data_IF_090873924040
#
_entry.id   IF_090873924040
#
_cell.length_a   1.000
_cell.length_b   1.000
_cell.length_c   1.000
_cell.angle_alpha   90.00
_cell.angle_beta   90.00
_cell.angle_gamma   90.00
#
_symmetry.space_group_name_H-M   'P 1'
#
loop_
_entity.id
_entity.type
_entity.pdbx_description
1 polymer ?
#
# COMPACT_ATOMS: atom_id res chain seq x y z
N UNK A 1 13.31 -2.52 5.94
CA UNK A 1 11.70 -3.13 6.29
C UNK A 1 11.08 -3.39 4.95
N UNK A 2 10.89 -2.22 3.82
CA UNK A 2 9.84 -2.34 2.78
C UNK A 2 10.15 -3.69 1.79
N UNK A 3 11.70 -4.29 1.74
CA UNK A 3 11.47 -5.36 1.40
C UNK A 3 11.24 -6.33 2.00
N UNK A 4 11.57 -6.54 2.96
CA UNK A 4 11.17 -7.82 3.91
C UNK A 4 9.86 -7.50 4.21
N UNK A 5 8.89 -6.79 3.89
CA UNK A 5 7.37 -6.81 4.08
C UNK A 5 7.01 -7.19 2.88
N UNK A 6 7.24 -7.16 1.57
CA UNK A 6 7.36 -7.69 0.07
C UNK A 6 6.69 -6.52 -0.24
N UNK A 7 6.28 -5.16 0.49
CA UNK A 7 5.49 -3.79 -0.19
C UNK A 7 6.69 -3.25 -1.59
N UNK A 8 8.02 -3.22 -1.37
CA UNK A 8 8.82 -3.08 -2.35
C UNK A 8 8.34 -4.09 -4.30
N UNK A 9 8.00 -5.55 -3.46
CA UNK A 9 8.18 -6.37 -4.56
C UNK A 9 6.56 -6.09 -5.65
N UNK A 10 5.96 -5.16 -4.81
CA UNK A 10 5.07 -5.09 -5.85
C UNK A 10 4.55 -3.34 -6.29
N UNK A 11 5.58 -2.48 -5.85
CA UNK A 11 6.29 -1.41 -6.24
C UNK A 11 7.11 -1.75 -7.84
N UNK A 12 6.70 -0.83 -9.16
CA UNK A 12 7.77 -1.17 -9.95
C UNK A 12 7.06 -1.33 -11.48
N UNK A 13 7.77 -0.95 -12.70
CA UNK A 13 7.82 -1.24 -13.82
C UNK A 13 6.83 -2.47 -13.76
N UNK A 14 6.55 -3.22 -14.66
CA UNK A 14 5.97 -4.44 -15.86
C UNK A 14 7.24 -5.17 -16.09
N UNK A 15 8.10 -6.19 -15.50
CA UNK A 15 9.05 -6.99 -16.24
C UNK A 15 10.35 -6.09 -15.62
N UNK A 16 10.58 -5.23 -14.72
CA UNK A 16 11.61 -4.47 -13.83
C UNK A 16 11.55 -5.09 -12.89
N UNK A 17 13.04 -4.64 -12.02
CA UNK A 17 13.00 -4.51 -11.06
C UNK A 17 12.11 -3.79 -9.68
N UNK A 18 11.93 -4.73 -8.43
CA UNK A 18 10.99 -4.02 -7.59
C UNK A 18 11.95 -2.48 -7.56
N UNK A 19 10.93 -1.62 -6.96
CA UNK A 19 11.09 -0.38 -6.72
C UNK A 19 10.94 0.13 -5.13
N UNK A 20 11.73 1.11 -4.54
CA UNK A 20 11.14 1.06 -3.35
C UNK A 20 10.26 2.54 -3.69
N UNK A 21 9.83 3.21 -2.77
CA UNK A 21 8.67 4.54 -3.10
C UNK A 21 9.32 5.29 -2.87
N UNK A 22 9.19 6.73 -2.84
CA UNK A 22 10.09 7.70 -2.59
C UNK A 22 10.05 8.00 -1.35
N UNK A 23 8.96 7.55 -0.23
CA UNK A 23 8.94 7.81 0.66
C UNK A 23 8.89 6.42 1.88
N UNK A 24 9.82 6.58 2.83
CA UNK A 24 9.79 5.25 3.96
C UNK A 24 8.61 4.92 4.56
N UNK A 25 7.62 3.89 4.21
CA UNK A 25 6.48 3.41 4.70
C UNK A 25 6.56 2.83 6.18
N UNK A 26 7.83 2.48 6.05
CA UNK A 26 8.04 1.77 7.58
C UNK A 26 7.81 2.51 8.45
N UNK A 27 8.14 3.71 8.54
CA UNK A 27 8.53 4.81 10.02
C UNK A 27 7.32 6.03 10.25
N UNK A 28 6.24 5.74 8.96
CA UNK A 28 5.05 7.11 9.70
C UNK A 28 4.08 5.30 10.14
N UNK A 29 3.91 4.09 9.22
CA UNK A 29 3.13 3.51 9.57
C UNK A 29 3.31 3.08 10.77
N UNK A 30 4.63 2.31 11.32
CA UNK A 30 4.99 1.97 13.08
C UNK A 30 4.44 3.24 14.15
N UNK A 31 4.70 4.34 13.66
CA UNK A 31 4.53 5.54 14.22
C UNK A 31 3.02 5.67 14.87
N UNK A 32 2.20 5.91 13.68
CA UNK A 32 0.89 5.52 14.05
C UNK A 32 0.38 4.75 14.67
N UNK A 33 0.80 3.28 14.41
CA UNK A 33 0.32 1.96 14.81
C UNK A 33 0.85 2.22 16.72
N UNK A 34 1.97 3.03 16.77
CA UNK A 34 2.68 2.96 18.36
C UNK A 34 1.65 3.95 18.49
N UNK A 35 1.56 5.03 18.29
CA UNK A 35 0.35 6.36 19.07
C UNK A 35 -0.95 5.44 18.81
N UNK A 36 -1.68 4.61 17.97
CA UNK A 36 -3.09 3.93 18.73
C UNK A 36 -2.77 3.13 20.27
N UNK A 37 -1.62 2.26 19.94
CA UNK A 37 -1.36 1.39 20.87
C UNK A 37 -1.19 1.95 22.45
N UNK A 38 -0.42 2.83 22.25
CA UNK A 38 -0.12 4.05 23.15
C UNK A 38 -1.48 4.62 23.83
N UNK A 39 -2.39 4.95 23.10
CA UNK A 39 -3.99 5.39 23.20
C UNK A 39 -4.79 4.61 24.39
N UNK A 40 -4.61 3.25 23.56
CA UNK A 40 -5.15 2.15 24.05
C UNK A 40 -4.55 1.39 25.76
N UNK A 41 -3.44 1.48 25.50
CA UNK A 41 -2.35 1.13 26.95
C UNK A 41 -2.89 2.20 28.01
N UNK A 42 -3.03 3.36 27.79
CA UNK A 42 -3.49 4.15 28.63
C UNK A 42 -4.97 4.35 28.99
N UNK A 43 -5.74 4.06 28.05
CA UNK A 43 -7.06 3.95 28.25
C UNK A 43 -7.20 2.86 29.32
N UNK A 44 -6.70 1.53 29.22
CA UNK A 44 -6.61 0.82 29.88
C UNK A 44 -5.99 0.92 31.28
N UNK A 45 -4.45 1.97 31.17
CA UNK A 45 -4.44 1.71 32.63
C UNK A 45 -5.06 2.84 33.70
N UNK A 46 -5.99 3.67 32.91
CA UNK A 46 -7.41 4.32 33.46
C UNK A 46 -8.04 3.44 34.50
N UNK A 47 -8.36 2.50 33.77
CA UNK A 47 -9.44 1.26 34.36
C UNK A 47 -8.97 0.47 35.52
N UNK A 48 -7.25 0.13 35.05
CA UNK A 48 -6.91 -1.17 35.98
C UNK A 48 -5.73 -0.82 36.43
N UNK A 49 -5.35 0.28 36.67
CA UNK A 49 -4.25 0.75 37.28
C UNK A 49 -2.96 0.42 37.05
N UNK A 50 -2.77 -0.19 36.03
CA UNK A 50 -1.72 -1.26 35.34
C UNK A 50 -1.51 -0.72 34.16
N UNK A 51 -0.06 -1.02 34.23
CA UNK A 51 1.11 -0.13 32.85
C UNK A 51 1.27 -1.79 32.29
N UNK A 52 1.57 -1.69 30.69
CA UNK A 52 2.00 -2.21 29.81
C UNK A 52 2.93 -2.26 28.84
N UNK A 53 3.71 -3.16 28.17
CA UNK A 53 4.93 -2.94 27.79
C UNK A 53 4.17 -2.94 25.98
N UNK A 54 4.52 -2.38 25.29
CA UNK A 54 4.11 -1.90 23.69
C UNK A 54 5.27 -2.56 23.00
N UNK A 55 5.02 -3.84 22.40
CA UNK A 55 5.92 -3.72 20.73
C UNK A 55 5.40 -3.67 19.76
N UNK A 56 6.21 -2.42 18.83
CA UNK A 56 5.51 -2.23 17.63
C UNK A 56 6.29 -2.90 16.31
N UNK A 57 6.17 -3.89 16.04
CA UNK A 57 7.19 -4.30 14.57
C UNK A 57 6.77 -3.38 13.60
N UNK A 58 7.90 -2.81 12.84
CA UNK A 58 7.72 -1.91 11.82
C UNK A 58 6.98 -2.42 10.09
N UNK A 59 7.75 -4.23 10.17
CA UNK A 59 7.39 -4.73 9.45
C UNK A 59 6.07 -5.86 9.42
N UNK A 60 6.08 -5.62 10.18
CA UNK A 60 4.34 -6.38 10.49
C UNK A 60 2.98 -5.19 10.56
N UNK A 61 3.47 -3.93 10.77
CA UNK A 61 2.92 -2.91 9.83
C UNK A 61 2.80 -2.92 8.59
N UNK A 62 3.81 -2.97 7.87
CA UNK A 62 3.79 -2.88 6.09
C UNK A 62 3.02 -3.79 5.47
N UNK A 63 3.29 -5.01 6.48
CA UNK A 63 2.18 -6.42 5.89
C UNK A 63 0.66 -6.48 6.12
N UNK A 64 0.15 -5.41 6.78
CA UNK A 64 -1.20 -4.66 6.78
C UNK A 64 -1.50 -3.82 5.82
N UNK A 65 -0.54 -3.28 5.18
CA UNK A 65 -0.68 -1.77 4.26
C UNK A 65 -0.96 -2.72 2.83
N UNK A 66 -0.60 -4.04 2.95
CA UNK A 66 -0.47 -4.81 1.51
C UNK A 66 -1.34 -5.94 1.75
N UNK A 67 -2.29 -6.11 2.68
CA UNK A 67 -3.55 -6.77 3.20
C UNK A 67 -4.09 -7.43 1.59
N UNK A 68 -4.49 -7.06 1.50
CA UNK A 68 -5.20 -8.07 -0.08
C UNK A 68 -4.42 -8.27 -1.11
N UNK A 69 -2.97 -8.44 -1.06
CA UNK A 69 -2.31 -9.48 -1.90
C UNK A 69 -1.92 -10.13 -0.62
N UNK A 70 -1.86 -10.40 0.29
CA UNK A 70 -1.92 -11.09 1.58
C UNK A 70 -2.87 -12.55 1.31
N UNK A 71 -3.93 -11.44 1.75
CA UNK A 71 -5.61 -12.25 1.19
C UNK A 71 -5.28 -13.17 -0.07
N UNK A 72 -5.07 -12.74 -1.28
CA UNK A 72 -5.18 -12.64 -2.53
C UNK A 72 -4.76 -14.49 -2.51
N UNK A 73 -3.25 -14.34 -1.75
CA UNK A 73 -2.49 -15.66 -1.74
C UNK A 73 -3.10 -16.84 -0.86
N UNK A 74 -3.49 -15.95 0.14
CA UNK A 74 -3.71 -17.15 1.48
C UNK A 74 -5.20 -17.74 0.99
N UNK A 75 -6.28 -17.02 0.14
CA UNK A 75 -7.07 -17.76 -0.29
C UNK A 75 -7.27 -18.32 -1.85
N UNK A 76 -6.47 -18.11 -3.15
CA UNK A 76 -6.24 -18.23 -4.10
C UNK A 76 -4.77 -18.57 -4.31
N UNK A 77 -3.85 -18.82 -3.60
CA UNK A 77 -2.65 -19.11 -4.23
C UNK A 77 -2.21 -18.08 -5.13
N UNK A 78 -2.34 -17.21 -5.14
CA UNK A 78 -2.28 -15.99 -6.69
C UNK A 78 -0.86 -15.44 -5.68
N UNK A 79 0.21 -14.99 -6.50
CA UNK A 79 0.97 -14.34 -6.22
C UNK A 79 1.01 -13.04 -6.73
N UNK A 80 1.19 -11.92 -6.14
CA UNK A 80 0.57 -10.29 -6.44
C UNK A 80 2.01 -10.36 -7.33
N UNK A 81 1.06 -9.59 -8.64
CA UNK A 81 2.24 -8.93 -10.12
C UNK A 81 2.72 -7.39 -9.64
N UNK A 82 3.52 -6.90 -10.36
CA UNK A 82 3.62 -5.93 -10.18
C UNK A 82 2.93 -5.00 -11.82
N UNK A 83 1.85 -4.17 -11.47
CA UNK A 83 1.55 -4.23 -12.52
C UNK A 83 1.43 -2.33 -13.12
N UNK A 84 2.35 -1.79 -12.51
CA UNK A 84 2.92 -0.76 -12.84
C UNK A 84 1.65 0.37 -12.33
N UNK A 85 0.81 1.39 -13.07
CA UNK A 85 -0.23 2.33 -12.91
C UNK A 85 -1.51 1.20 -13.79
N UNK A 86 -1.77 -0.13 -14.09
CA UNK A 86 -2.55 -1.08 -14.20
C UNK A 86 -3.68 -0.83 -13.08
N UNK A 87 -4.89 -1.00 -13.47
CA UNK A 87 -5.89 -1.47 -12.67
C UNK A 87 -6.43 -2.67 -13.09
N UNK A 88 -7.19 -3.98 -12.09
CA UNK A 88 -7.46 -4.95 -12.51
C UNK A 88 -8.69 -5.05 -13.08
N UNK A 89 -9.52 -3.58 -12.91
CA UNK A 89 -10.87 -3.95 -13.64
C UNK A 89 -11.43 -2.49 -14.13
N UNK A 90 -10.21 -1.34 -14.25
CA UNK A 90 -10.53 -0.31 -14.81
C UNK A 90 -9.38 -0.11 -16.31
N UNK A 91 -10.00 0.16 -17.12
CA UNK A 91 -9.69 0.79 -18.34
C UNK A 91 -10.26 1.97 -19.14
N UNK A 92 -9.26 3.06 -20.06
CA UNK A 92 -7.78 2.73 -19.45
C UNK A 92 -7.41 3.11 -18.09
N UNK A 93 -6.59 2.67 -17.63
CA UNK A 93 -6.09 3.02 -16.18
C UNK A 93 -4.44 3.54 -16.59
N UNK A 94 -3.62 4.72 -16.27
CA UNK A 94 -2.50 4.96 -16.23
C UNK A 94 -2.14 6.40 -16.51
N UNK A 95 -1.00 6.40 -16.48
CA UNK A 95 -0.42 7.48 -17.14
C UNK A 95 0.09 7.97 -18.40
N UNK A 96 -0.50 8.97 -18.96
CA UNK A 96 -0.07 9.02 -20.68
C UNK A 96 0.67 10.17 -20.71
N UNK A 97 1.54 10.35 -21.89
CA UNK A 97 2.59 11.58 -22.28
C UNK A 97 1.28 12.37 -22.92
N UNK A 98 1.46 13.86 -22.82
CA UNK A 98 1.10 14.68 -23.47
C UNK A 98 1.61 15.40 -24.66
N UNK A 99 1.67 16.15 -25.47
CA UNK A 99 1.83 17.03 -26.66
C UNK A 99 2.89 18.03 -25.17
N UNK A 100 4.07 18.48 -25.95
CA UNK A 100 4.82 19.55 -25.25
C UNK A 100 5.65 18.56 -24.05
N UNK A 101 6.51 19.16 -23.44
CA UNK A 101 7.77 18.82 -22.87
C UNK A 101 7.72 18.44 -21.85
N UNK A 102 7.74 17.26 -20.84
CA UNK A 102 7.16 16.68 -19.34
C UNK A 102 5.64 16.92 -19.04
N UNK A 103 4.63 16.92 -20.15
CA UNK A 103 3.36 16.88 -20.01
C UNK A 103 2.82 15.34 -19.99
N UNK A 104 1.80 14.93 -18.75
CA UNK A 104 1.47 13.73 -18.37
C UNK A 104 -0.04 14.39 -17.82
N UNK A 105 -0.93 13.34 -18.48
CA UNK A 105 -2.15 13.04 -17.50
C UNK A 105 -2.75 11.80 -17.28
N UNK A 106 -3.12 11.68 -16.62
CA UNK A 106 -3.61 10.53 -15.17
C UNK A 106 -4.99 10.11 -16.23
N UNK A 107 -5.65 8.50 -16.49
CA UNK A 107 -6.87 8.18 -16.79
C UNK A 107 -6.85 7.35 -15.78
N UNK A 108 -8.63 6.90 -15.59
CA UNK A 108 -8.84 6.06 -15.04
C UNK A 108 -10.23 6.20 -15.32
N UNK A 109 -10.53 4.89 -15.91
CA UNK A 109 -12.08 4.67 -16.15
C UNK A 109 -12.88 3.70 -15.88
N UNK A 110 -14.05 3.32 -14.73
CA UNK A 110 -13.81 2.43 -14.24
C UNK A 110 -15.59 1.81 -15.08
N UNK A 111 -16.64 2.71 -15.82
CA UNK A 111 -17.17 2.13 -16.28
C UNK A 111 -17.14 2.34 -17.46
N UNK A 112 -18.21 1.84 -18.86
CA UNK A 112 -18.18 1.74 -20.49
C UNK A 112 -18.88 3.21 -20.56
N UNK A 113 -19.30 4.00 -19.63
CA UNK A 113 -19.78 5.34 -20.02
C UNK A 113 -19.20 6.38 -19.52
N UNK A 114 -17.97 5.97 -18.41
CA UNK A 114 -16.82 7.01 -18.98
C UNK A 114 -15.58 6.81 -19.91
N UNK A 115 -15.53 5.55 -20.13
CA UNK A 115 -14.49 4.95 -21.96
C UNK A 115 -15.10 5.78 -22.81
N UNK A 116 -16.65 5.70 -22.87
CA UNK A 116 -17.19 6.19 -24.16
C UNK A 116 -17.38 8.04 -24.35
N UNK A 117 -17.19 8.35 -23.31
CA UNK A 117 -17.25 10.16 -22.88
C UNK A 117 -15.47 10.34 -23.12
N UNK A 118 -14.74 9.53 -22.88
CA UNK A 118 -12.86 9.80 -23.17
C UNK A 118 -12.82 10.19 -24.24
#
# INVERSE_FOLDING_TARGET
>A
MEQLSGLCHLTGYEGGPPHKTGLSYGDPMAGIAAAGAIALARWDRRRTGRGQRIEVAQRENLVNVIGEQVLAYAMNGREPERRCNRHSSMAPHGCYRCAGDDQWLTIACETDAQFVAL
#
